data_IF_744616599713
#
_entry.id   IF_744616599713
#
_cell.length_a   1.000
_cell.length_b   1.000
_cell.length_c   1.000
_cell.angle_alpha   90.00
_cell.angle_beta   90.00
_cell.angle_gamma   90.00
#
_symmetry.space_group_name_H-M   'P 1'
#
loop_
_entity.id
_entity.type
_entity.pdbx_description
1 polymer ?
#
# COMPACT_ATOMS: atom_id res chain seq x y z
N UNK A 1 10.18 6.51 -52.20
CA UNK A 1 9.42 6.06 -51.09
C UNK A 1 8.97 7.15 -49.96
N UNK A 2 7.59 7.17 -49.56
CA UNK A 2 7.23 8.28 -49.18
C UNK A 2 7.53 7.64 -47.64
N UNK A 3 7.79 8.84 -46.88
CA UNK A 3 8.43 8.52 -45.65
C UNK A 3 6.96 8.61 -44.49
N UNK A 4 6.54 7.21 -44.29
CA UNK A 4 5.79 6.98 -43.26
C UNK A 4 5.83 7.50 -41.84
N UNK A 5 5.99 8.99 -41.49
CA UNK A 5 6.29 9.39 -39.83
C UNK A 5 5.22 9.18 -39.28
N UNK A 6 4.71 8.34 -38.94
CA UNK A 6 3.59 8.04 -37.81
C UNK A 6 3.65 9.06 -36.59
N UNK A 7 2.18 9.50 -36.64
CA UNK A 7 2.45 10.61 -35.27
C UNK A 7 2.77 10.01 -34.06
N UNK A 8 3.41 11.23 -32.85
CA UNK A 8 4.27 10.73 -31.95
C UNK A 8 2.83 10.27 -30.83
N UNK A 9 1.48 10.56 -30.96
CA UNK A 9 0.48 10.51 -31.01
C UNK A 9 0.15 9.02 -30.80
N UNK A 10 0.19 8.21 -31.85
CA UNK A 10 -0.28 7.16 -32.86
C UNK A 10 0.88 6.02 -32.33
N UNK A 11 2.13 7.01 -31.99
CA UNK A 11 3.23 5.71 -31.10
C UNK A 11 3.21 5.43 -29.44
N UNK A 12 2.82 6.96 -28.79
CA UNK A 12 2.02 6.75 -27.42
C UNK A 12 1.01 5.93 -27.22
N UNK A 13 -0.42 5.74 -28.03
CA UNK A 13 -1.48 4.95 -28.46
C UNK A 13 -1.10 3.51 -28.70
N UNK A 14 0.09 2.89 -29.08
CA UNK A 14 0.29 1.92 -29.79
C UNK A 14 1.54 1.00 -28.45
N UNK A 15 2.04 2.11 -27.58
CA UNK A 15 2.94 1.74 -26.33
C UNK A 15 2.08 1.22 -25.35
N UNK A 16 0.68 2.13 -25.13
CA UNK A 16 -0.31 1.38 -23.95
C UNK A 16 -0.37 0.17 -24.39
N UNK A 17 0.12 -0.61 -23.23
CA UNK A 17 -0.13 -2.07 -23.26
C UNK A 17 -1.67 -2.84 -22.96
N UNK A 18 -2.25 -3.54 -24.06
CA UNK A 18 -4.34 -3.86 -23.25
C UNK A 18 -3.37 -4.43 -22.09
N UNK A 19 -3.34 -3.61 -21.00
CA UNK A 19 -3.19 -4.21 -20.05
C UNK A 19 -3.98 -5.18 -19.11
N UNK A 20 -3.40 -6.16 -19.49
CA UNK A 20 -4.05 -7.25 -18.49
C UNK A 20 -4.62 -6.88 -17.85
N UNK A 21 -5.93 -7.11 -17.14
CA UNK A 21 -6.70 -6.62 -15.86
C UNK A 21 -5.60 -7.20 -14.85
N UNK A 22 -5.14 -8.57 -14.58
CA UNK A 22 -4.52 -9.45 -14.03
C UNK A 22 -3.13 -8.47 -13.87
N UNK A 23 -2.44 -8.11 -14.84
CA UNK A 23 -1.13 -7.54 -14.67
C UNK A 23 -1.47 -6.25 -13.89
N UNK A 24 -2.26 -5.31 -13.71
CA UNK A 24 -2.80 -4.22 -12.96
C UNK A 24 -2.98 -4.23 -11.67
N UNK A 25 -3.99 -5.81 -11.32
CA UNK A 25 -4.10 -6.10 -10.02
C UNK A 25 -2.91 -6.58 -9.05
N UNK A 26 -2.06 -7.52 -10.20
CA UNK A 26 -0.50 -7.73 -9.49
C UNK A 26 0.25 -6.58 -9.19
N UNK A 27 0.62 -5.82 -9.90
CA UNK A 27 1.37 -4.66 -9.96
C UNK A 27 0.78 -3.53 -8.46
N UNK A 28 -0.51 -3.54 -8.46
CA UNK A 28 -1.35 -2.54 -6.98
C UNK A 28 -0.71 -4.06 -5.87
N UNK A 29 -0.76 -5.05 -6.08
CA UNK A 29 -1.00 -5.50 -5.08
C UNK A 29 0.62 -5.87 -4.62
N UNK A 30 1.60 -5.83 -5.28
CA UNK A 30 2.74 -6.33 -5.11
C UNK A 30 3.04 -4.70 -4.04
N UNK A 31 2.56 -3.25 -4.85
CA UNK A 31 2.62 -2.22 -4.25
C UNK A 31 1.89 -2.26 -2.92
N UNK A 32 1.05 -2.56 -2.27
CA UNK A 32 0.18 -2.28 -1.34
C UNK A 32 0.74 -3.38 -0.40
N UNK A 33 1.68 -4.95 -0.57
CA UNK A 33 2.10 -5.69 -0.11
C UNK A 33 3.80 -4.82 0.79
N UNK A 34 4.45 -4.69 -0.32
CA UNK A 34 5.47 -3.77 0.17
C UNK A 34 5.90 -2.61 0.51
N UNK A 35 4.70 -1.86 1.00
CA UNK A 35 4.27 -1.00 1.80
C UNK A 35 3.78 -1.17 2.83
N UNK A 36 3.00 -2.70 3.44
CA UNK A 36 2.38 -3.02 4.27
C UNK A 36 3.50 -3.33 5.33
N UNK A 37 4.73 -4.24 4.26
CA UNK A 37 5.93 -5.20 4.85
C UNK A 37 6.63 -4.11 5.57
N UNK A 38 7.13 -2.68 4.96
CA UNK A 38 7.81 -1.23 5.50
C UNK A 38 7.13 -0.53 6.46
N UNK A 39 5.84 -0.57 6.49
CA UNK A 39 4.73 -0.20 7.69
C UNK A 39 5.53 -0.92 9.09
N UNK A 40 5.32 -2.25 8.65
CA UNK A 40 5.35 -3.29 10.11
C UNK A 40 6.70 -3.14 10.81
N UNK A 41 7.89 -3.19 9.49
CA UNK A 41 9.38 -2.49 9.99
C UNK A 41 9.24 -1.64 10.61
N UNK A 42 8.74 -0.45 10.37
CA UNK A 42 8.92 1.09 11.03
C UNK A 42 8.00 0.97 12.22
N UNK A 43 6.94 0.23 12.56
CA UNK A 43 6.41 0.10 13.69
C UNK A 43 7.43 -0.57 14.67
N UNK A 44 7.88 -1.83 14.28
CA UNK A 44 9.01 -2.51 15.33
C UNK A 44 9.90 -1.44 15.38
N UNK A 45 10.29 -0.62 14.54
CA UNK A 45 11.64 0.30 14.61
C UNK A 45 11.09 1.50 15.92
N UNK A 46 10.04 2.10 16.29
CA UNK A 46 9.43 3.14 17.10
C UNK A 46 8.98 2.89 18.08
N UNK A 47 8.57 1.67 18.41
CA UNK A 47 7.75 1.00 19.43
C UNK A 47 8.80 -0.08 19.98
N UNK A 48 8.31 -0.47 21.07
CA UNK A 48 8.92 -1.50 22.08
C UNK A 48 7.81 -2.87 21.27
N UNK A 49 8.52 -3.88 21.85
CA UNK A 49 8.16 -4.86 21.25
C UNK A 49 6.47 -5.47 21.37
N UNK A 50 5.93 -5.32 22.87
CA UNK A 50 4.68 -5.56 23.35
C UNK A 50 3.85 -4.35 22.73
N UNK A 51 4.37 -3.17 22.42
CA UNK A 51 2.89 -2.22 21.62
C UNK A 51 3.11 -2.17 20.12
N UNK A 52 4.35 -2.60 19.43
CA UNK A 52 4.56 -2.92 18.16
C UNK A 52 3.85 -4.19 17.92
N UNK A 53 4.08 -5.28 18.57
CA UNK A 53 3.15 -6.75 18.16
C UNK A 53 1.17 -6.05 17.81
N UNK A 54 1.04 -5.62 19.03
CA UNK A 54 -0.49 -4.60 19.44
C UNK A 54 -1.01 -4.13 17.83
N UNK A 55 0.01 -3.16 17.60
CA UNK A 55 0.01 -2.03 16.57
C UNK A 55 -0.19 -3.03 15.26
N UNK A 56 0.45 -4.40 14.93
CA UNK A 56 0.96 -4.56 13.75
C UNK A 56 -0.24 -5.41 14.03
N UNK A 57 -1.06 -6.46 14.84
CA UNK A 57 -2.53 -6.87 14.83
C UNK A 57 -3.75 -6.08 14.36
N UNK A 58 -3.31 -5.11 14.51
CA UNK A 58 -4.30 -4.30 14.54
C UNK A 58 -4.83 -3.76 13.13
N UNK A 59 -3.27 -3.56 12.58
CA UNK A 59 -3.11 -3.31 10.95
C UNK A 59 -3.62 -4.26 10.33
N UNK A 60 -3.51 -5.88 10.57
CA UNK A 60 -3.71 -6.45 10.27
C UNK A 60 -5.01 -6.85 10.14
N UNK A 61 -5.82 -6.69 11.33
CA UNK A 61 -7.48 -6.83 11.51
C UNK A 61 -7.96 -5.72 10.81
N UNK A 62 -7.48 -4.25 10.37
CA UNK A 62 -8.18 -3.41 9.98
C UNK A 62 -7.86 -3.52 8.67
N UNK A 63 -7.17 -4.31 7.84
CA UNK A 63 -7.28 -4.74 6.11
C UNK A 63 -8.35 -6.25 6.23
N UNK A 64 -8.34 -7.26 7.22
CA UNK A 64 -8.92 -8.43 7.23
C UNK A 64 -10.68 -7.75 7.65
N UNK A 65 -11.07 -7.22 8.07
CA UNK A 65 -12.35 -6.62 8.45
C UNK A 65 -12.88 -5.65 7.37
N UNK A 66 -11.68 -4.76 6.55
CA UNK A 66 -12.20 -3.76 5.47
C UNK A 66 -12.36 -2.52 6.59
N UNK A 67 -11.99 -2.13 7.98
CA UNK A 67 -12.03 -1.03 8.25
C UNK A 67 -10.90 -0.81 8.99
N UNK A 68 -10.54 0.50 8.32
CA UNK A 68 -9.48 1.67 8.46
C UNK A 68 -9.12 2.40 9.69
N UNK A 69 -10.49 2.29 10.26
CA UNK A 69 -10.73 3.50 11.46
C UNK A 69 -10.65 2.34 12.52
N UNK A 70 -9.91 0.90 12.77
CA UNK A 70 -9.73 0.17 13.24
C UNK A 70 -8.49 0.65 14.03
N UNK A 71 -7.66 0.69 13.26
CA UNK A 71 -6.19 1.19 13.57
C UNK A 71 -5.81 2.38 13.91
N UNK A 72 -6.69 3.61 13.34
CA UNK A 72 -6.51 5.11 14.05
C UNK A 72 -7.10 4.86 15.09
N UNK A 73 -8.30 4.24 15.77
CA UNK A 73 -8.86 4.09 17.03
C UNK A 73 -7.68 3.72 17.99
N UNK A 74 -6.96 2.62 17.60
CA UNK A 74 -5.82 1.70 18.05
C UNK A 74 -4.49 2.93 18.10
N UNK A 75 -3.96 3.87 17.75
CA UNK A 75 -3.02 4.90 17.74
C UNK A 75 -3.48 5.52 18.80
N UNK A 76 -4.95 6.02 18.58
CA UNK A 76 -5.53 7.19 19.61
C UNK A 76 -5.40 7.00 20.97
N UNK A 77 -5.98 5.45 21.66
CA UNK A 77 -5.55 4.91 22.31
C UNK A 77 -4.01 4.56 23.11
N UNK A 78 -3.57 4.47 21.88
CA UNK A 78 -1.84 4.60 22.96
C UNK A 78 -1.67 6.06 23.14
N UNK A 79 -1.62 6.74 22.19
CA UNK A 79 -1.57 8.10 22.41
C UNK A 79 -1.80 8.77 24.03
N UNK A 80 -3.18 8.43 24.30
CA UNK A 80 -4.01 8.56 25.53
C UNK A 80 -3.21 7.63 27.22
N UNK A 81 -2.63 6.70 26.66
CA UNK A 81 -1.73 6.10 27.73
C UNK A 81 -0.66 6.19 28.21
N UNK A 82 0.07 6.98 26.59
CA UNK A 82 1.52 7.57 27.13
C UNK A 82 1.74 9.02 27.47
N UNK A 83 0.37 10.15 27.30
CA UNK A 83 0.56 10.67 28.11
C UNK A 83 -0.42 11.13 29.82
N UNK A 84 -0.69 9.48 30.22
CA UNK A 84 -1.28 9.72 31.28
C UNK A 84 -0.03 9.01 32.20
#
# INVERSE_FOLDING_TARGET
MKKNTRSILEEISRVVPNYDKNNIVEARANHVITSAINLTKMIYEAYDESTAEDLCKRFVNSIKSQDPKKFERGIKKLNESNES
#
